data_IF_689153935903
#
_entry.id   IF_689153935903
#
_cell.length_a   1.000
_cell.length_b   1.000
_cell.length_c   1.000
_cell.angle_alpha   90.00
_cell.angle_beta   90.00
_cell.angle_gamma   90.00
#
_symmetry.space_group_name_H-M   'P 1'
#
loop_
_entity.id
_entity.type
_entity.pdbx_description
1 polymer ?
#
# COMPACT_ATOMS: atom_id res chain seq x y z
N UNK A 1 -5.11 40.46 -43.15
CA UNK A 1 -3.95 40.79 -44.31
C UNK A 1 -3.05 40.86 -43.92
N UNK A 2 -1.64 40.39 -43.51
CA UNK A 2 -0.56 40.27 -43.55
C UNK A 2 0.16 39.35 -43.77
N UNK A 3 1.54 39.73 -44.63
CA UNK A 3 1.87 38.12 -45.36
C UNK A 3 2.85 37.89 -44.89
N UNK A 4 3.21 36.40 -45.20
CA UNK A 4 3.87 35.47 -44.94
C UNK A 4 5.45 35.82 -45.45
N UNK A 5 6.49 35.20 -44.56
CA UNK A 5 8.03 35.45 -44.96
C UNK A 5 8.73 34.32 -44.72
N UNK A 6 9.55 33.68 -45.07
CA UNK A 6 9.72 32.19 -45.51
C UNK A 6 11.42 31.54 -44.55
N UNK A 7 11.13 30.47 -44.73
CA UNK A 7 12.04 29.69 -43.73
C UNK A 7 13.51 29.76 -44.64
N UNK A 8 15.02 29.56 -44.55
CA UNK A 8 15.47 28.31 -44.67
C UNK A 8 17.00 27.76 -43.39
N UNK A 9 17.69 26.89 -43.66
CA UNK A 9 17.34 25.53 -44.19
C UNK A 9 18.58 25.08 -42.63
N UNK A 10 18.80 23.33 -42.96
CA UNK A 10 19.11 22.76 -42.29
C UNK A 10 20.37 22.57 -41.75
N UNK A 11 20.90 22.77 -40.80
CA UNK A 11 22.47 21.86 -40.62
C UNK A 11 22.60 20.81 -40.06
N UNK A 12 22.92 19.35 -40.41
CA UNK A 12 23.15 18.45 -40.64
C UNK A 12 24.46 18.31 -39.41
N UNK A 13 24.14 17.90 -38.92
CA UNK A 13 25.51 16.92 -37.87
C UNK A 13 25.43 15.73 -37.52
N UNK A 14 25.65 15.02 -38.73
CA UNK A 14 26.36 13.33 -39.02
C UNK A 14 27.59 12.96 -37.77
N UNK A 15 27.02 12.55 -36.48
CA UNK A 15 27.97 12.14 -36.25
C UNK A 15 28.01 10.35 -36.20
N UNK A 16 28.34 9.83 -37.33
CA UNK A 16 28.62 8.07 -37.49
C UNK A 16 29.36 8.01 -36.21
N UNK A 17 29.48 6.79 -35.23
CA UNK A 17 30.40 5.78 -34.85
C UNK A 17 30.23 4.86 -34.49
N UNK A 18 30.81 4.48 -35.48
CA UNK A 18 31.16 2.68 -35.60
C UNK A 18 30.77 1.43 -34.78
N UNK A 19 30.72 0.61 -35.78
CA UNK A 19 30.56 -0.37 -35.45
C UNK A 19 31.69 -1.41 -34.78
N UNK A 20 32.09 -1.81 -33.86
CA UNK A 20 32.88 -2.98 -33.27
C UNK A 20 32.46 -4.84 -32.39
N UNK A 21 32.25 -5.36 -33.23
CA UNK A 21 32.68 -6.64 -32.50
C UNK A 21 31.67 -7.41 -32.14
N UNK A 22 30.39 -7.76 -32.03
CA UNK A 22 29.59 -8.78 -31.39
C UNK A 22 30.30 -10.09 -31.61
N UNK A 23 31.31 -10.69 -30.58
CA UNK A 23 31.93 -11.89 -30.18
C UNK A 23 30.55 -13.10 -29.85
N UNK A 24 30.00 -13.99 -30.39
CA UNK A 24 29.38 -15.01 -30.16
C UNK A 24 30.15 -15.64 -29.07
N UNK A 25 29.23 -15.94 -27.86
CA UNK A 25 29.51 -16.88 -26.76
C UNK A 25 28.78 -17.37 -26.01
N UNK A 26 27.52 -18.72 -26.69
CA UNK A 26 27.17 -19.68 -25.73
C UNK A 26 27.99 -20.17 -24.79
N UNK A 27 28.05 -20.66 -23.34
CA UNK A 27 28.00 -22.22 -22.92
C UNK A 27 26.80 -22.21 -22.25
N UNK A 28 26.27 -23.44 -22.82
CA UNK A 28 25.35 -23.90 -22.25
C UNK A 28 26.01 -24.87 -20.88
N UNK A 29 24.74 -24.78 -19.77
CA UNK A 29 24.60 -25.82 -18.86
C UNK A 29 25.35 -26.40 -17.74
N UNK A 30 24.92 -25.78 -16.85
CA UNK A 30 24.91 -26.64 -15.20
C UNK A 30 24.83 -26.36 -13.86
N UNK A 31 23.84 -25.69 -13.95
CA UNK A 31 23.65 -25.25 -12.34
C UNK A 31 22.22 -25.53 -11.87
N UNK A 32 21.79 -26.50 -11.38
CA UNK A 32 20.74 -26.69 -10.64
C UNK A 32 20.47 -25.47 -9.37
N UNK A 33 19.06 -24.65 -9.58
CA UNK A 33 19.09 -24.07 -8.32
C UNK A 33 18.58 -24.76 -7.25
N UNK A 34 19.42 -24.94 -6.44
CA UNK A 34 19.54 -24.97 -4.79
C UNK A 34 17.95 -24.70 -4.47
N UNK A 35 16.85 -25.23 -4.62
CA UNK A 35 15.59 -24.86 -3.98
C UNK A 35 15.79 -25.44 -2.81
N UNK A 36 15.88 -24.11 -2.31
CA UNK A 36 15.59 -24.21 -0.46
C UNK A 36 13.77 -25.32 -0.13
N UNK A 37 13.60 -25.83 0.59
CA UNK A 37 12.95 -26.73 0.74
C UNK A 37 11.69 -25.85 1.85
N UNK A 38 10.22 -25.97 0.77
CA UNK A 38 9.14 -25.41 1.24
C UNK A 38 9.21 -25.68 2.75
N UNK A 39 9.41 -24.94 3.85
CA UNK A 39 8.70 -25.58 4.75
C UNK A 39 6.91 -25.38 5.01
N UNK A 40 6.69 -26.48 4.99
CA UNK A 40 5.31 -26.40 5.03
C UNK A 40 5.70 -26.71 7.01
N UNK A 41 4.63 -25.75 7.12
CA UNK A 41 4.96 -25.41 8.65
C UNK A 41 3.69 -24.62 8.85
N UNK A 42 2.30 -24.76 8.75
CA UNK A 42 1.20 -24.11 9.87
C UNK A 42 1.74 -24.28 11.19
N UNK A 43 1.96 -23.20 12.15
CA UNK A 43 2.02 -23.01 13.36
C UNK A 43 0.94 -22.30 13.34
N UNK A 44 -0.26 -22.67 15.06
CA UNK A 44 -0.88 -22.09 15.36
C UNK A 44 -0.95 -20.36 15.03
N UNK A 45 -1.39 -19.43 14.70
CA UNK A 45 -1.28 -17.81 15.08
C UNK A 45 -1.45 -17.63 16.69
N UNK A 46 0.07 -18.09 17.07
CA UNK A 46 0.14 -17.00 18.42
C UNK A 46 -0.47 -15.51 18.19
N UNK A 47 -1.39 -15.04 19.31
CA UNK A 47 -1.50 -13.51 19.21
C UNK A 47 -0.56 -13.33 19.47
N UNK A 48 -0.45 -11.55 18.44
CA UNK A 48 0.61 -10.95 18.39
C UNK A 48 0.75 -10.00 19.42
N UNK A 49 1.94 -9.86 20.08
CA UNK A 49 2.24 -9.26 21.76
C UNK A 49 2.46 -8.27 21.02
N UNK A 50 1.43 -6.94 21.66
CA UNK A 50 1.14 -5.52 20.48
C UNK A 50 2.00 -4.70 22.06
N UNK A 51 3.21 -4.69 20.18
CA UNK A 51 4.58 -3.49 21.15
C UNK A 51 4.01 -2.17 20.16
N UNK A 52 4.46 -1.07 21.10
CA UNK A 52 4.63 0.40 20.22
C UNK A 52 5.18 0.14 18.79
N UNK A 53 4.42 0.81 18.00
CA UNK A 53 5.03 1.25 16.74
C UNK A 53 5.22 2.52 16.61
N UNK A 54 6.49 2.90 16.19
CA UNK A 54 6.93 4.00 15.29
C UNK A 54 5.84 4.46 14.04
N UNK A 55 5.13 5.83 14.41
CA UNK A 55 4.29 6.04 13.35
C UNK A 55 4.82 7.06 12.21
N UNK A 56 5.62 8.04 12.79
CA UNK A 56 5.94 9.36 12.21
C UNK A 56 6.54 8.86 10.80
N UNK A 57 6.73 9.32 9.95
CA UNK A 57 7.29 9.45 8.80
C UNK A 57 7.41 7.75 8.15
N UNK A 58 6.60 6.95 8.90
CA UNK A 58 6.78 5.40 8.60
C UNK A 58 5.55 5.10 7.49
N UNK A 59 5.79 4.64 6.25
CA UNK A 59 4.54 4.70 5.09
C UNK A 59 3.95 2.39 5.61
N UNK A 60 3.50 1.95 5.10
CA UNK A 60 2.90 0.89 4.46
C UNK A 60 2.01 0.15 3.65
N UNK A 61 2.53 -0.88 3.37
CA UNK A 61 1.27 -1.26 1.87
C UNK A 61 0.40 -2.34 2.88
N UNK A 62 0.40 -2.54 3.87
CA UNK A 62 -0.44 -3.98 4.70
C UNK A 62 -1.31 -3.55 4.61
N UNK A 63 -2.21 -4.30 4.26
CA UNK A 63 -3.70 -4.23 4.23
C UNK A 63 -4.53 -5.15 4.00
N UNK A 64 -5.12 -5.54 5.20
CA UNK A 64 -6.26 -6.82 5.34
C UNK A 64 -7.57 -6.72 5.04
N UNK A 65 -7.71 -7.94 4.88
CA UNK A 65 -9.29 -8.40 4.71
C UNK A 65 -10.52 -7.89 5.62
N UNK A 66 -11.30 -6.70 5.52
CA UNK A 66 -12.18 -6.01 6.54
C UNK A 66 -12.97 -7.32 7.06
N UNK A 67 -13.60 -8.04 6.23
CA UNK A 67 -14.94 -8.66 6.70
C UNK A 67 -14.24 -9.62 7.70
N UNK A 68 -12.66 -10.46 7.41
CA UNK A 68 -12.20 -11.63 7.64
C UNK A 68 -11.57 -11.19 9.11
N UNK A 69 -11.43 -9.79 9.43
CA UNK A 69 -10.69 -9.63 10.77
C UNK A 69 -11.57 -9.12 11.79
N UNK A 70 -12.95 -8.02 11.47
CA UNK A 70 -13.79 -8.23 12.16
C UNK A 70 -14.77 -9.54 12.61
N UNK A 71 -14.90 -10.23 12.20
CA UNK A 71 -15.46 -11.58 12.21
C UNK A 71 -14.35 -12.59 13.27
N UNK A 72 -13.03 -12.80 12.48
CA UNK A 72 -12.03 -13.54 13.19
C UNK A 72 -11.55 -12.70 14.47
N UNK A 73 -11.01 -11.91 14.70
CA UNK A 73 -10.19 -10.86 15.17
C UNK A 73 -10.93 -9.73 16.55
N UNK A 74 -12.42 -9.70 16.11
CA UNK A 74 -12.88 -9.04 17.09
C UNK A 74 -12.55 -7.33 17.06
N UNK A 75 -12.29 -7.34 15.61
CA UNK A 75 -11.97 -5.84 14.68
C UNK A 75 -12.67 -5.15 14.34
N UNK A 76 -13.19 -3.54 14.72
CA UNK A 76 -14.48 -2.68 14.48
C UNK A 76 -13.55 -2.13 13.55
N UNK A 77 -14.63 -1.77 12.59
CA UNK A 77 -14.63 -0.23 11.87
C UNK A 77 -14.27 1.25 12.53
N UNK A 78 -13.25 1.68 12.68
CA UNK A 78 -12.93 3.06 13.34
C UNK A 78 -13.97 4.09 12.68
N UNK A 79 -14.66 4.87 13.75
CA UNK A 79 -15.60 5.86 12.77
C UNK A 79 -14.76 7.04 13.35
N UNK A 80 -13.21 7.08 13.53
CA UNK A 80 -12.80 8.31 13.39
C UNK A 80 -12.97 9.25 14.75
N UNK A 81 -14.13 8.22 15.50
CA UNK A 81 -15.01 9.51 16.93
C UNK A 81 -13.73 9.74 17.93
N UNK A 82 -13.03 10.83 18.01
CA UNK A 82 -12.41 11.64 19.16
C UNK A 82 -12.93 11.14 20.26
N UNK A 83 -12.81 10.21 21.25
CA UNK A 83 -13.16 10.20 22.25
C UNK A 83 -11.93 11.17 23.55
N UNK A 84 -12.54 12.30 23.33
CA UNK A 84 -11.18 13.41 24.36
C UNK A 84 -10.74 13.17 25.82
N UNK A 85 -11.04 11.49 26.17
CA UNK A 85 -10.97 11.27 27.34
C UNK A 85 -9.06 10.92 27.83
N UNK A 86 -8.77 10.16 26.29
CA UNK A 86 -7.59 9.30 25.61
C UNK A 86 -5.90 9.85 25.76
N UNK A 87 -5.56 10.01 26.89
CA UNK A 87 -3.70 10.65 26.70
C UNK A 87 -3.27 10.61 25.10
N UNK A 88 -3.25 9.19 24.37
CA UNK A 88 -2.81 8.49 23.46
C UNK A 88 -3.46 9.20 22.20
N UNK A 89 -4.60 9.34 22.23
CA UNK A 89 -5.42 9.86 20.97
C UNK A 89 -5.13 11.81 20.72
N UNK A 90 -4.49 12.30 21.05
CA UNK A 90 -4.41 13.90 20.92
C UNK A 90 -3.07 14.12 20.17
N UNK A 91 -1.90 13.32 19.97
CA UNK A 91 -0.91 13.63 19.40
C UNK A 91 -0.42 12.64 18.10
N UNK A 92 -1.38 11.40 17.85
CA UNK A 92 -1.28 10.87 17.13
C UNK A 92 -2.48 11.20 16.01
N UNK A 93 -2.92 11.41 16.13
CA UNK A 93 -4.71 11.80 15.34
C UNK A 93 -4.23 13.22 13.76
N UNK A 94 -3.80 13.61 14.62
CA UNK A 94 -3.85 15.25 13.50
C UNK A 94 -2.38 14.77 12.76
N UNK A 95 -1.70 13.90 12.64
CA UNK A 95 -0.64 13.66 10.89
C UNK A 95 -1.04 12.34 10.54
N UNK A 96 -2.17 11.63 11.14
CA UNK A 96 -3.05 10.90 9.86
C UNK A 96 -3.74 11.30 9.10
N UNK A 97 -4.37 12.25 9.72
CA UNK A 97 -5.53 12.67 9.29
C UNK A 97 -4.89 13.32 7.69
N UNK A 98 -4.05 14.03 7.78
CA UNK A 98 -3.76 14.84 6.51
C UNK A 98 -3.28 13.64 5.54
N UNK A 99 -1.84 13.16 6.08
CA UNK A 99 -1.53 12.32 4.94
C UNK A 99 -2.40 10.62 5.04
N UNK A 100 -2.96 10.63 5.22
CA UNK A 100 -4.01 9.31 5.21
C UNK A 100 -5.30 9.99 4.33
N UNK A 101 -5.64 10.87 4.41
CA UNK A 101 -6.34 11.47 3.10
C UNK A 101 -6.31 11.68 2.04
N UNK A 102 -5.10 12.08 2.04
CA UNK A 102 -4.24 12.05 0.60
C UNK A 102 -4.45 11.08 0.16
N UNK A 103 -3.79 9.61 0.75
CA UNK A 103 -3.90 8.47 0.29
C UNK A 103 -5.61 7.58 0.11
N UNK A 104 -6.09 7.84 0.89
CA UNK A 104 -7.46 7.52 0.86
C UNK A 104 -8.04 8.41 -0.47
N UNK A 105 -7.85 9.63 -0.71
CA UNK A 105 -8.24 10.11 -2.16
C UNK A 105 -7.51 9.59 -3.45
N UNK A 106 -6.26 9.44 -3.14
CA UNK A 106 -5.38 8.23 -4.28
C UNK A 106 -5.82 7.22 -4.35
N UNK A 107 -6.20 6.44 -3.77
CA UNK A 107 -7.08 4.99 -3.24
C UNK A 107 -8.78 4.64 -4.15
N UNK A 108 -9.14 6.62 -4.09
CA UNK A 108 -10.79 6.50 -3.88
C UNK A 108 -10.92 6.93 -5.85
N UNK A 109 -9.75 7.49 -6.53
CA UNK A 109 -9.29 8.05 -7.57
C UNK A 109 -9.02 6.46 -8.55
N UNK A 110 -8.02 6.07 -7.80
CA UNK A 110 -7.55 4.79 -8.62
C UNK A 110 -8.50 3.97 -8.79
N UNK A 111 -9.65 3.00 -7.65
CA UNK A 111 -10.88 2.60 -7.78
C UNK A 111 -11.61 3.26 -8.90
N UNK A 112 -12.05 4.08 -8.94
CA UNK A 112 -12.80 4.93 -10.01
C UNK A 112 -12.71 4.89 -11.18
N UNK A 113 -11.27 4.92 -11.42
CA UNK A 113 -10.75 4.85 -12.63
C UNK A 113 -10.60 3.08 -13.18
N UNK A 114 -10.25 2.19 -12.29
CA UNK A 114 -10.32 1.02 -12.40
C UNK A 114 -11.72 0.88 -12.70
N UNK A 115 -12.91 1.12 -12.27
CA UNK A 115 -14.66 0.94 -12.48
C UNK A 115 -14.71 1.53 -13.75
N UNK A 116 -14.16 2.67 -13.97
CA UNK A 116 -14.45 3.35 -15.98
C UNK A 116 -13.81 2.19 -16.47
N UNK A 117 -12.32 1.69 -16.33
CA UNK A 117 -12.19 0.77 -17.31
C UNK A 117 -12.85 -0.91 -17.74
N UNK A 118 -13.17 -1.58 -16.41
CA UNK A 118 -13.48 -2.92 -16.22
C UNK A 118 -14.94 -2.55 -16.04
N UNK A 119 -16.11 -1.75 -15.80
CA UNK A 119 -16.94 -1.76 -15.15
C UNK A 119 -17.83 -2.35 -13.90
N UNK A 120 -16.70 -2.81 -13.06
CA UNK A 120 -16.97 -3.11 -11.93
C UNK A 120 -15.34 -2.78 -11.06
N UNK A 121 -15.65 -3.01 -10.07
CA UNK A 121 -14.85 -2.57 -8.47
C UNK A 121 -14.31 -4.18 -8.37
N UNK A 122 -12.77 -3.63 -7.81
CA UNK A 122 -12.29 -4.86 -7.26
C UNK A 122 -12.91 -5.98 -6.54
N UNK A 123 -13.01 -7.46 -6.37
CA UNK A 123 -13.89 -8.54 -6.33
C UNK A 123 -13.73 -8.75 -4.49
N UNK A 124 -11.83 -8.80 -4.29
CA UNK A 124 -11.54 -9.16 -3.02
C UNK A 124 -10.35 -8.38 -3.05
N UNK A 125 -9.78 -8.63 -1.28
CA UNK A 125 -8.40 -7.93 -1.22
C UNK A 125 -7.31 -8.22 -2.31
N UNK A 126 -7.16 -9.34 -2.88
CA UNK A 126 -6.45 -9.84 -3.72
C UNK A 126 -5.96 -9.12 -4.96
N UNK A 127 -7.73 -8.76 -5.37
CA UNK A 127 -7.49 -7.99 -7.00
C UNK A 127 -7.37 -6.66 -6.35
N UNK A 128 -7.75 -6.25 -5.20
CA UNK A 128 -7.51 -4.75 -4.82
C UNK A 128 -5.90 -4.42 -4.60
N UNK A 129 -5.28 -5.76 -3.87
CA UNK A 129 -3.97 -5.22 -4.12
C UNK A 129 -3.16 -5.21 -4.95
N UNK A 130 -3.69 -5.67 -6.29
CA UNK A 130 -2.99 -6.15 -7.56
C UNK A 130 -3.25 -5.07 -8.53
N UNK A 131 -4.38 -4.86 -8.85
CA UNK A 131 -4.83 -3.78 -9.60
C UNK A 131 -5.04 -2.40 -9.22
N UNK A 132 -5.09 -1.70 -7.98
CA UNK A 132 -4.77 -1.21 -6.92
C UNK A 132 -4.06 -0.55 -6.77
N UNK A 133 -3.19 -0.86 -5.50
CA UNK A 133 -2.61 -0.87 -4.48
C UNK A 133 -0.96 -0.49 -5.13
N UNK A 134 -0.89 -2.04 -6.13
CA UNK A 134 0.65 -2.33 -6.65
C UNK A 134 1.16 -1.19 -7.65
N UNK A 135 0.50 -1.16 -8.60
CA UNK A 135 0.50 -0.44 -9.91
C UNK A 135 0.18 1.01 -9.61
N UNK A 136 -0.56 1.57 -8.53
CA UNK A 136 -0.78 3.24 -8.53
C UNK A 136 1.04 3.49 -7.34
N UNK A 137 1.45 2.70 -7.08
CA UNK A 137 2.73 2.94 -5.99
C UNK A 137 2.49 3.32 -4.66
N UNK A 138 0.60 2.97 -4.40
CA UNK A 138 0.07 3.54 -3.18
C UNK A 138 1.01 3.41 -1.48
N UNK A 139 1.60 3.74 -1.60
CA UNK A 139 1.74 3.76 0.33
C UNK A 139 1.24 4.81 1.00
N UNK A 140 0.59 3.79 2.25
CA UNK A 140 -0.21 4.56 3.53
C UNK A 140 0.69 4.82 4.34
N UNK A 141 0.18 5.77 5.50
CA UNK A 141 1.21 6.01 6.89
C UNK A 141 0.93 5.09 7.78
N UNK A 142 1.45 4.28 8.04
CA UNK A 142 1.81 3.39 9.33
C UNK A 142 0.73 4.38 10.32
N UNK A 143 -0.07 3.06 10.89
CA UNK A 143 -1.16 3.13 11.58
C UNK A 143 -0.58 2.65 13.32
N UNK A 144 -1.05 3.36 14.62
CA UNK A 144 -0.68 2.64 15.54
C UNK A 144 -1.07 0.94 16.11
N UNK A 145 -0.42 0.77 16.90
CA UNK A 145 -0.49 -0.76 16.38
C UNK A 145 -1.83 -1.42 17.14
N UNK A 146 -2.58 -0.86 17.40
CA UNK A 146 -4.38 -1.18 17.79
C UNK A 146 -5.01 -0.69 16.53
N UNK A 147 -4.43 -0.31 15.43
CA UNK A 147 -5.20 -0.09 14.00
C UNK A 147 -4.60 -0.58 13.16
N UNK A 148 -5.13 -1.09 11.92
CA UNK A 148 -4.59 -1.61 10.64
C UNK A 148 -5.73 -1.13 9.75
N UNK A 149 -5.12 -1.38 8.19
CA UNK A 149 -6.02 -0.59 7.24
C UNK A 149 -6.89 -1.94 6.65
N UNK A 150 -7.99 -1.69 6.48
CA UNK A 150 -9.14 -3.03 5.65
C UNK A 150 -9.71 -2.40 4.42
N UNK A 151 -9.56 -3.57 3.32
CA UNK A 151 -10.14 -3.70 2.39
C UNK A 151 -11.95 -4.24 2.58
N UNK A 152 -12.83 -3.33 2.87
CA UNK A 152 -14.25 -3.39 2.46
C UNK A 152 -14.49 -3.92 1.10
N UNK A 153 -14.59 -4.97 0.78
CA UNK A 153 -14.95 -5.29 -0.57
C UNK A 153 -16.33 -5.22 -0.89
N UNK A 154 -17.12 -5.13 0.32
CA UNK A 154 -18.79 -5.05 0.21
C UNK A 154 -19.19 -3.71 -0.22
N UNK A 155 -18.19 -2.93 0.45
CA UNK A 155 -18.24 -1.41 0.10
C UNK A 155 -17.32 -0.47 -0.70
N UNK A 156 -16.60 -0.88 -1.55
CA UNK A 156 -15.50 -1.03 -2.61
C UNK A 156 -14.62 -0.24 -1.64
N UNK A 157 -14.19 -0.29 -0.54
CA UNK A 157 -13.76 0.94 0.28
C UNK A 157 -12.43 0.82 0.81
N UNK A 158 -11.28 2.10 1.09
CA UNK A 158 -10.90 1.49 2.41
C UNK A 158 -10.98 1.85 3.75
N UNK A 159 -11.02 1.16 4.58
CA UNK A 159 -11.66 1.06 6.28
C UNK A 159 -10.56 0.70 7.00
N UNK A 160 -10.30 2.26 8.26
CA UNK A 160 -9.46 1.77 9.47
C UNK A 160 -10.24 0.61 10.44
N UNK A 161 -9.49 -0.06 10.60
CA UNK A 161 -9.80 -1.39 11.74
C UNK A 161 -9.02 -0.93 12.72
N UNK A 162 -10.16 -0.54 13.66
CA UNK A 162 -9.21 -0.76 15.28
C UNK A 162 -9.46 -2.24 16.27
N UNK A 163 -8.51 -2.13 16.72
CA UNK A 163 -8.30 -3.59 18.01
C UNK A 163 -8.66 -3.42 19.18
N UNK A 164 -9.77 -3.56 19.98
CA UNK A 164 -10.45 -3.18 20.75
C UNK A 164 -8.90 -3.91 22.62
N UNK A 165 -9.04 -4.67 22.45
CA UNK A 165 -8.12 -5.24 23.22
C UNK A 165 -6.78 -5.00 22.65
N UNK A 166 -6.23 -4.62 21.82
CA UNK A 166 -5.14 -4.54 21.68
C UNK A 166 -4.67 -2.78 22.17
N UNK A 167 -5.86 -2.17 22.08
CA UNK A 167 -5.71 -0.60 22.73
C UNK A 167 -6.02 -0.83 24.06
N UNK A 168 -6.52 -1.55 24.77
CA UNK A 168 -6.49 -1.48 26.49
C UNK A 168 -4.85 -1.95 26.52
N UNK A 169 -4.34 -3.35 25.98
CA UNK A 169 -2.90 -3.82 26.44
C UNK A 169 -1.94 -3.06 26.27
N UNK A 170 -2.20 -1.57 25.46
CA UNK A 170 -1.22 -0.82 25.08
C UNK A 170 -1.42 0.23 26.52
N UNK A 171 -2.28 0.35 26.35
CA UNK A 171 -2.88 1.80 27.79
C UNK A 171 -2.58 0.86 28.50
N UNK A 172 -2.41 0.36 28.96
CA UNK A 172 -1.51 -0.54 30.26
C UNK A 172 -0.46 -0.47 30.45
N UNK A 173 0.50 -0.89 29.02
CA UNK A 173 1.52 -0.68 29.22
C UNK A 173 2.38 0.73 29.10
N UNK A 174 1.54 1.85 29.00
CA UNK A 174 2.29 3.08 29.47
C UNK A 174 1.86 3.77 30.31
N UNK A 175 0.28 2.87 31.31
CA UNK A 175 0.36 3.52 32.73
C UNK A 175 1.59 3.01 33.73
N UNK A 176 2.67 2.09 33.47
CA UNK A 176 3.89 1.49 33.97
C UNK A 176 4.59 2.06 33.95
#
# INVERSE_FOLDING_TARGET
MIKSLPRPPALISLSLLALAAGCGGEPRVTGRPKVPPVQAGGAPSAEPEVKLRPVIGQKTTDIKDAATEIQNQGAQISTGRITAKDPITLQGNAYVSIVGQASVLQIQHALDLYYAQNERYPKDLNEFMNEIIKPNGIALPQLPAYQEYGYDAANHRLVVLEYPDRKEKLLRQMEK
#
